data_IF_864920615503
#
_entry.id   IF_864920615503
#
_cell.length_a   1.000
_cell.length_b   1.000
_cell.length_c   1.000
_cell.angle_alpha   90.00
_cell.angle_beta   90.00
_cell.angle_gamma   90.00
#
_symmetry.space_group_name_H-M   'P 1'
#
loop_
_entity.id
_entity.type
_entity.pdbx_description
1 polymer ?
#
# COMPACT_ATOMS: atom_id res chain seq x y z
N UNK A 1 -7.73 26.93 -11.23
CA UNK A 1 -7.53 26.53 -9.70
C UNK A 1 -6.29 25.15 -10.43
N UNK A 2 -5.29 25.21 -9.43
CA UNK A 2 -4.24 24.32 -9.86
C UNK A 2 -4.64 22.63 -9.44
N UNK A 3 -4.52 22.00 -10.13
CA UNK A 3 -4.62 20.11 -10.33
C UNK A 3 -3.68 19.59 -8.89
N UNK A 4 -4.36 18.80 -8.48
CA UNK A 4 -3.54 18.29 -7.31
C UNK A 4 -2.53 17.15 -8.27
N UNK A 5 -1.27 17.01 -7.52
CA UNK A 5 -0.20 15.89 -7.66
C UNK A 5 -0.90 14.94 -6.83
N UNK A 6 -0.27 13.65 -7.40
CA UNK A 6 -0.24 12.46 -7.13
C UNK A 6 0.94 11.58 -7.01
N UNK A 7 1.24 10.64 -6.39
CA UNK A 7 2.17 9.99 -6.29
C UNK A 7 1.59 7.95 -5.79
N UNK A 8 2.69 7.03 -6.10
CA UNK A 8 2.22 6.36 -5.27
C UNK A 8 2.60 5.81 -3.89
N UNK A 9 1.61 5.34 -3.61
CA UNK A 9 1.81 5.45 -1.60
C UNK A 9 2.97 3.88 -1.62
N UNK A 10 2.50 3.14 -2.31
CA UNK A 10 4.31 2.36 -2.00
C UNK A 10 4.61 1.78 -3.01
N UNK A 11 5.49 0.83 -3.40
CA UNK A 11 6.65 0.59 -4.44
C UNK A 11 5.95 -0.37 -4.91
N UNK A 12 5.48 -1.53 -4.14
CA UNK A 12 5.47 -2.71 -4.55
C UNK A 12 4.20 -3.10 -5.78
N UNK A 13 4.48 -4.13 -6.53
CA UNK A 13 3.50 -3.87 -7.61
C UNK A 13 2.61 -5.53 -6.89
N UNK A 14 0.92 -5.30 -6.95
CA UNK A 14 0.18 -6.60 -7.34
C UNK A 14 -0.34 -6.72 -8.69
N UNK A 15 -0.83 -7.84 -8.81
CA UNK A 15 -1.27 -8.35 -9.95
C UNK A 15 -3.14 -7.91 -9.95
N UNK A 16 -3.77 -7.99 -8.84
CA UNK A 16 -5.07 -7.50 -8.53
C UNK A 16 -4.75 -6.62 -7.00
N UNK A 17 -4.23 -5.76 -6.62
CA UNK A 17 -4.52 -4.86 -5.49
C UNK A 17 -5.57 -4.00 -5.32
N UNK A 18 -6.56 -4.84 -4.08
CA UNK A 18 -7.41 -4.36 -3.21
C UNK A 18 -7.67 -4.22 -1.82
N UNK A 19 -8.69 -3.45 -1.33
CA UNK A 19 -9.00 -3.19 0.16
C UNK A 19 -7.57 -2.16 1.04
N UNK A 20 -7.04 -1.44 0.11
CA UNK A 20 -6.21 -0.47 0.84
C UNK A 20 -6.60 -0.16 2.01
N UNK A 21 -6.16 -0.29 3.17
CA UNK A 21 -6.40 -0.33 4.52
C UNK A 21 -4.94 0.63 5.34
N UNK A 22 -5.32 1.76 5.61
CA UNK A 22 -3.95 2.06 6.38
C UNK A 22 -4.47 1.88 8.16
N UNK A 23 -3.30 1.49 8.48
CA UNK A 23 -3.00 0.98 10.49
C UNK A 23 -2.59 2.58 11.08
N UNK A 24 -3.45 2.62 11.88
CA UNK A 24 -2.82 4.00 12.47
C UNK A 24 -1.63 3.88 13.73
N UNK A 25 -1.99 2.45 14.17
CA UNK A 25 -1.57 2.30 15.42
C UNK A 25 -0.23 1.68 14.65
N UNK A 26 0.16 0.68 13.90
CA UNK A 26 1.55 0.35 13.54
C UNK A 26 1.71 1.42 12.18
N UNK A 27 1.52 2.40 11.80
CA UNK A 27 1.81 3.08 11.00
C UNK A 27 1.98 2.35 9.60
N UNK A 28 0.79 1.29 8.95
CA UNK A 28 1.23 0.35 7.73
C UNK A 28 0.11 0.86 6.80
N UNK A 29 0.39 0.78 5.46
CA UNK A 29 -0.80 0.29 4.59
C UNK A 29 -0.69 -1.01 4.66
N UNK A 30 -1.97 -1.47 4.32
CA UNK A 30 -1.73 -3.13 4.35
C UNK A 30 -3.55 -3.13 2.89
N UNK A 31 -2.67 -4.05 2.40
CA UNK A 31 -3.91 -4.52 0.81
C UNK A 31 -3.39 -5.87 0.83
N UNK A 32 -4.15 -6.53 -0.27
CA UNK A 32 -4.34 -7.82 -0.38
C UNK A 32 -3.74 -7.62 -2.09
N UNK A 33 -3.26 -8.75 -2.62
CA UNK A 33 -2.93 -9.04 -4.11
C UNK A 33 -4.18 -10.06 -4.31
N UNK A 34 -5.43 -10.11 -4.72
CA UNK A 34 -6.59 -11.35 -4.93
C UNK A 34 -5.90 -12.65 -5.49
N UNK A 35 -5.39 -12.33 -7.07
CA UNK A 35 -4.86 -13.15 -7.56
C UNK A 35 -3.81 -13.84 -7.36
N UNK A 36 -2.88 -12.84 -7.01
CA UNK A 36 -1.58 -14.21 -5.81
C UNK A 36 -1.72 -14.80 -4.43
N UNK A 37 -3.03 -14.27 -4.11
CA UNK A 37 -3.19 -14.63 -3.04
C UNK A 37 -2.06 -14.13 -1.57
N UNK A 38 -1.70 -12.96 -1.86
CA UNK A 38 -1.26 -12.63 -0.66
C UNK A 38 -1.93 -11.25 -0.24
N UNK A 39 -1.16 -11.15 0.49
CA UNK A 39 -1.23 -9.94 1.64
C UNK A 39 -0.07 -9.05 2.12
N UNK A 40 0.00 -7.82 1.69
CA UNK A 40 1.13 -6.69 1.84
C UNK A 40 0.72 -5.81 2.86
N UNK A 41 2.02 -5.89 3.26
CA UNK A 41 2.27 -4.14 4.00
C UNK A 41 3.61 -3.58 4.00
N UNK A 42 3.13 -2.12 4.18
CA UNK A 42 3.93 -1.30 3.44
C UNK A 42 4.18 -0.15 4.80
N UNK A 43 5.87 -0.09 5.42
CA UNK A 43 5.67 0.51 6.61
C UNK A 43 6.81 2.44 5.75
N UNK A 44 5.99 3.25 5.78
CA UNK A 44 6.80 4.17 4.80
C UNK A 44 7.73 5.01 5.71
N UNK A 45 8.16 4.43 7.28
CA UNK A 45 9.10 5.22 7.36
C UNK A 45 10.33 4.81 7.55
N UNK A 46 10.24 2.99 7.34
CA UNK A 46 11.68 2.42 7.56
C UNK A 46 12.00 1.75 6.13
N UNK A 47 10.41 1.73 5.49
CA UNK A 47 10.51 1.06 4.09
C UNK A 47 11.02 -0.46 3.79
N UNK A 48 9.99 -0.63 5.09
CA UNK A 48 9.34 -2.61 5.23
C UNK A 48 8.51 -2.86 4.85
N UNK A 49 8.72 -4.04 3.75
CA UNK A 49 7.41 -4.41 3.32
C UNK A 49 7.65 -6.10 3.68
N UNK A 50 6.34 -6.91 3.25
CA UNK A 50 5.95 -8.25 3.54
C UNK A 50 5.26 -8.28 1.82
#
# INVERSE_FOLDING_TARGET
MRRPEYEAAAPERAELGEGPTWDPVAGHLIWIDILSSRVHTWDPATGRRT
#
